data_IF_265238067088
#
_entry.id   IF_265238067088
#
_cell.length_a   1.000
_cell.length_b   1.000
_cell.length_c   1.000
_cell.angle_alpha   90.00
_cell.angle_beta   90.00
_cell.angle_gamma   90.00
#
_symmetry.space_group_name_H-M   'P 1'
#
loop_
_entity.id
_entity.type
_entity.pdbx_description
1 polymer ?
#
# COMPACT_ATOMS: atom_id res chain seq x y z
N UNK A 1 -17.92 41.02 -2.97
CA UNK A 1 -16.51 41.32 -2.19
C UNK A 1 -16.67 41.10 -0.70
N UNK A 2 -16.00 40.00 0.21
CA UNK A 2 -14.41 39.32 -0.13
C UNK A 2 -14.69 38.24 1.20
N UNK A 3 -14.82 36.75 0.42
CA UNK A 3 -14.41 36.11 1.12
C UNK A 3 -13.32 35.69 1.97
N UNK A 4 -12.77 35.95 2.98
CA UNK A 4 -10.91 35.85 3.53
C UNK A 4 -10.98 36.09 5.00
N UNK A 5 -10.19 34.51 5.12
CA UNK A 5 -9.90 34.08 6.76
C UNK A 5 -10.27 34.37 7.68
N UNK A 6 -10.44 33.53 8.58
CA UNK A 6 -10.79 32.78 9.93
C UNK A 6 -10.26 31.43 9.88
N UNK A 7 -9.21 31.22 9.62
CA UNK A 7 -8.31 30.41 9.85
C UNK A 7 -7.26 31.13 10.59
N UNK A 8 -7.36 31.77 11.77
CA UNK A 8 -6.09 32.16 13.04
C UNK A 8 -6.58 31.68 14.45
N UNK A 9 -7.55 30.99 15.06
CA UNK A 9 -7.85 31.09 16.14
C UNK A 9 -7.66 29.30 17.17
N UNK A 10 -7.58 28.13 15.90
CA UNK A 10 -7.01 27.02 16.58
C UNK A 10 -5.54 26.50 16.70
N UNK A 11 -4.43 27.53 16.73
CA UNK A 11 -3.42 27.31 17.55
C UNK A 11 -2.99 27.75 18.35
N UNK A 12 -3.37 28.35 18.91
CA UNK A 12 -3.11 28.77 20.02
C UNK A 12 -3.41 28.67 21.77
N UNK A 13 -3.55 26.74 21.66
CA UNK A 13 -3.33 25.97 22.57
C UNK A 13 -2.35 25.15 23.01
N UNK A 14 -1.65 25.17 21.87
CA UNK A 14 -0.67 24.33 22.14
C UNK A 14 0.98 24.76 22.33
N UNK A 15 1.37 26.06 22.21
CA UNK A 15 2.47 25.92 22.46
C UNK A 15 2.57 27.75 23.61
N UNK A 16 3.27 26.91 24.67
CA UNK A 16 3.37 27.61 25.77
C UNK A 16 4.27 28.75 25.71
N UNK A 17 4.01 29.98 25.37
CA UNK A 17 4.88 30.80 25.43
C UNK A 17 4.26 32.50 26.14
N UNK A 18 4.61 32.23 27.05
CA UNK A 18 4.48 33.41 28.49
C UNK A 18 4.78 34.72 28.08
N UNK A 19 5.31 35.18 26.81
CA UNK A 19 6.06 36.42 26.92
C UNK A 19 5.64 37.17 25.39
N UNK A 20 4.38 37.85 25.45
CA UNK A 20 3.94 39.16 24.93
C UNK A 20 2.73 39.28 24.58
N UNK A 21 2.46 39.69 26.21
CA UNK A 21 1.15 40.48 25.88
C UNK A 21 0.62 41.68 27.06
N UNK A 22 1.77 42.45 26.32
CA UNK A 22 1.74 43.95 27.53
C UNK A 22 1.80 45.01 26.66
N UNK A 23 0.26 45.27 25.62
CA UNK A 23 -0.15 45.74 25.09
C UNK A 23 -1.35 46.08 24.31
N UNK A 24 -2.30 45.56 24.96
CA UNK A 24 -3.89 45.81 24.80
C UNK A 24 -4.57 45.75 25.90
N UNK A 25 -4.58 46.50 26.76
CA UNK A 25 -5.42 46.64 27.93
C UNK A 25 -6.04 48.04 27.93
N UNK A 26 -6.69 48.95 27.20
CA UNK A 26 -7.80 49.67 27.17
C UNK A 26 -9.00 49.85 25.80
N UNK A 27 -10.05 48.51 26.61
CA UNK A 27 -10.86 49.19 25.59
C UNK A 27 -12.00 47.62 26.54
N UNK A 28 -13.24 48.42 27.40
CA UNK A 28 -14.09 47.70 28.34
C UNK A 28 -15.04 46.81 27.43
N UNK A 29 -14.56 45.74 26.92
CA UNK A 29 -15.12 44.61 26.14
C UNK A 29 -16.27 43.85 27.43
N UNK A 30 -17.73 43.67 26.82
CA UNK A 30 -18.20 43.45 28.39
C UNK A 30 -18.15 42.00 28.28
N UNK A 31 -18.37 41.67 29.31
CA UNK A 31 -18.18 40.13 30.65
C UNK A 31 -19.55 39.38 30.00
N UNK A 32 -18.13 38.21 28.97
CA UNK A 32 -18.82 37.58 27.86
C UNK A 32 -18.81 36.27 29.10
N UNK A 33 -19.66 35.58 29.47
CA UNK A 33 -20.28 34.61 30.29
C UNK A 33 -19.74 33.72 29.81
N UNK A 34 -18.34 33.06 30.09
CA UNK A 34 -17.82 31.63 29.51
C UNK A 34 -18.60 30.58 29.95
N UNK A 35 -19.34 29.52 29.14
CA UNK A 35 -20.36 29.34 30.16
C UNK A 35 -19.53 27.47 30.60
N UNK A 36 -19.56 27.45 31.96
CA UNK A 36 -18.41 26.45 32.50
C UNK A 36 -18.89 25.18 31.72
N UNK A 37 -18.17 24.65 30.88
CA UNK A 37 -18.67 23.19 30.12
C UNK A 37 -17.56 22.38 31.14
N UNK A 38 -18.54 21.80 32.12
CA UNK A 38 -17.42 20.63 32.90
C UNK A 38 -17.22 19.90 31.84
N UNK A 39 -15.85 19.86 31.12
CA UNK A 39 -14.99 18.46 30.61
C UNK A 39 -15.04 17.53 31.40
N UNK A 40 -15.83 16.49 31.28
CA UNK A 40 -14.93 15.29 32.05
C UNK A 40 -13.56 14.51 31.19
N UNK A 41 -12.89 14.88 32.67
CA UNK A 41 -11.43 14.74 32.13
C UNK A 41 -11.08 13.25 31.80
N UNK A 42 -12.37 12.66 32.41
CA UNK A 42 -12.26 10.64 32.12
C UNK A 42 -12.87 10.08 30.90
N UNK A 43 -13.74 11.70 30.10
CA UNK A 43 -14.38 11.01 29.35
C UNK A 43 -13.35 11.25 27.75
N UNK A 44 -12.48 12.91 28.01
CA UNK A 44 -11.48 13.31 27.73
C UNK A 44 -10.59 12.89 27.21
N UNK A 45 -10.06 12.00 28.00
CA UNK A 45 -8.98 11.29 28.35
C UNK A 45 -9.06 10.09 27.61
N UNK A 46 -10.10 9.43 28.27
CA UNK A 46 -10.56 7.77 26.89
C UNK A 46 -10.61 8.36 25.61
N UNK A 47 -11.13 9.20 24.62
CA UNK A 47 -11.03 9.71 23.90
C UNK A 47 -9.89 9.80 22.92
N UNK A 48 -9.26 10.35 23.97
CA UNK A 48 -7.74 10.81 23.11
C UNK A 48 -6.95 9.54 23.13
N UNK A 49 -6.60 9.06 24.32
CA UNK A 49 -6.31 7.68 24.15
C UNK A 49 -7.08 6.62 22.37
N UNK A 50 -8.11 6.37 22.57
CA UNK A 50 -8.86 5.50 21.30
C UNK A 50 -8.15 6.59 19.85
N UNK A 51 -8.16 7.97 20.03
CA UNK A 51 -7.93 8.57 18.86
C UNK A 51 -6.95 8.12 18.34
N UNK A 52 -5.62 8.49 19.52
CA UNK A 52 -3.95 7.86 19.43
C UNK A 52 -3.89 6.40 18.60
N UNK A 53 -4.34 5.37 19.46
CA UNK A 53 -4.98 3.88 19.32
C UNK A 53 -4.59 3.82 17.97
N UNK A 54 -6.08 4.20 17.45
CA UNK A 54 -6.45 4.16 15.78
C UNK A 54 -5.07 4.70 15.26
N UNK A 55 -4.79 5.89 15.20
CA UNK A 55 -3.38 6.76 15.01
C UNK A 55 -2.27 5.73 14.07
N UNK A 56 -1.94 5.06 15.69
CA UNK A 56 -0.81 4.04 15.97
C UNK A 56 -1.23 3.07 14.98
N UNK A 57 -2.72 2.27 14.71
CA UNK A 57 -2.76 1.42 14.39
C UNK A 57 -2.78 1.38 12.59
N UNK A 58 -3.23 2.59 12.49
CA UNK A 58 -2.82 2.95 10.92
C UNK A 58 -1.47 3.23 9.91
N UNK A 59 -0.88 3.87 10.99
CA UNK A 59 0.51 4.32 10.37
C UNK A 59 1.32 2.88 10.71
N UNK A 60 1.11 1.82 11.67
CA UNK A 60 1.51 0.75 11.43
C UNK A 60 1.30 -0.52 10.17
N UNK A 61 -0.10 0.17 9.96
CA UNK A 61 -0.75 -0.54 8.67
C UNK A 61 0.26 -0.18 7.48
N UNK A 62 0.72 1.10 7.94
CA UNK A 62 0.86 1.58 5.94
C UNK A 62 2.58 1.74 6.22
N UNK A 63 3.50 1.96 7.30
CA UNK A 63 4.64 0.72 6.86
C UNK A 63 4.98 -0.37 7.21
N UNK A 64 3.89 -1.22 7.31
CA UNK A 64 3.89 -2.82 6.70
C UNK A 64 3.21 -2.51 5.43
N UNK A 65 2.59 -2.20 5.11
CA UNK A 65 2.41 -1.79 3.64
C UNK A 65 3.25 -1.08 2.29
N UNK A 66 4.06 -0.59 2.89
CA UNK A 66 5.34 0.18 2.44
C UNK A 66 6.54 -0.55 2.67
N UNK A 67 6.36 -1.87 3.08
CA UNK A 67 7.56 -2.63 3.21
C UNK A 67 7.18 -4.29 2.21
N UNK A 68 5.82 -4.32 2.29
CA UNK A 68 5.31 -5.38 1.30
C UNK A 68 5.94 -5.34 -0.30
N UNK A 69 4.76 -3.87 -0.30
CA UNK A 69 5.49 -3.16 -1.88
C UNK A 69 6.70 -3.24 -2.43
N UNK A 70 7.92 -2.89 -1.48
CA UNK A 70 9.30 -2.83 -2.16
C UNK A 70 9.22 -4.68 -2.04
N UNK A 71 9.58 -5.36 -0.97
CA UNK A 71 9.22 -6.63 -1.17
C UNK A 71 8.93 -7.17 -1.99
N UNK A 72 7.34 -6.77 -2.63
CA UNK A 72 7.29 -7.62 -3.72
C UNK A 72 7.60 -7.10 -5.10
N UNK A 73 8.32 -5.50 -5.45
CA UNK A 73 8.93 -5.36 -6.63
C UNK A 73 10.24 -6.07 -6.34
N UNK A 74 11.19 -6.43 -5.35
CA UNK A 74 12.36 -7.22 -5.43
C UNK A 74 12.20 -8.26 -5.86
N UNK A 75 11.25 -9.05 -5.68
CA UNK A 75 10.94 -10.71 -5.88
C UNK A 75 10.38 -10.67 -7.33
N UNK A 76 9.85 -9.68 -8.08
CA UNK A 76 9.56 -9.37 -9.85
C UNK A 76 10.96 -9.05 -10.24
N UNK A 77 11.37 -8.33 -9.84
CA UNK A 77 12.74 -8.38 -10.26
C UNK A 77 13.80 -9.34 -10.22
N UNK A 78 14.05 -10.05 -9.08
CA UNK A 78 14.37 -11.39 -9.18
C UNK A 78 14.36 -12.40 -10.22
N UNK A 79 12.39 -12.51 -10.19
CA UNK A 79 11.81 -13.23 -10.81
C UNK A 79 11.99 -13.12 -12.50
N UNK A 80 12.01 -11.66 -12.72
CA UNK A 80 12.72 -11.12 -14.43
C UNK A 80 14.10 -11.50 -14.67
N UNK A 81 15.01 -11.37 -13.50
CA UNK A 81 16.57 -12.11 -13.89
C UNK A 81 16.61 -13.33 -14.23
N UNK A 82 15.76 -14.32 -13.39
CA UNK A 82 15.56 -15.54 -14.19
C UNK A 82 14.89 -16.28 -15.14
N UNK A 83 14.13 -15.48 -15.74
CA UNK A 83 13.31 -15.72 -16.99
C UNK A 83 14.52 -15.29 -18.18
N UNK A 84 14.96 -14.37 -17.63
CA UNK A 84 15.90 -13.79 -18.96
C UNK A 84 17.21 -14.83 -19.15
N UNK A 85 17.54 -14.68 -17.74
CA UNK A 85 18.73 -15.91 -17.39
C UNK A 85 18.04 -17.51 -18.32
N UNK A 86 17.36 -17.75 -18.38
CA UNK A 86 16.73 -19.19 -19.46
C UNK A 86 16.25 -19.21 -20.37
N UNK A 87 16.63 -17.16 -20.73
CA UNK A 87 15.99 -17.69 -22.52
C UNK A 87 14.70 -17.29 -22.59
N UNK A 88 13.95 -17.55 -21.42
CA UNK A 88 12.26 -17.28 -21.26
C UNK A 88 11.55 -16.02 -21.35
N UNK A 89 12.12 -15.07 -21.59
CA UNK A 89 12.22 -13.23 -21.67
C UNK A 89 11.94 -12.94 -23.14
N UNK A 90 10.58 -12.88 -23.72
CA UNK A 90 10.72 -12.46 -25.26
C UNK A 90 11.06 -11.16 -24.98
N UNK A 91 12.03 -10.23 -26.08
CA UNK A 91 11.95 -8.67 -26.24
C UNK A 91 10.18 -8.05 -26.71
N UNK A 92 10.49 -9.03 -27.57
CA UNK A 92 8.79 -8.60 -28.39
C UNK A 92 7.48 -8.80 -27.91
N UNK A 93 6.60 -8.12 -28.10
CA UNK A 93 5.31 -7.92 -27.34
C UNK A 93 4.46 -8.75 -27.87
N UNK A 94 3.61 -9.64 -27.27
CA UNK A 94 2.82 -10.31 -28.12
C UNK A 94 1.65 -9.18 -28.66
N UNK A 95 1.10 -10.11 -29.65
CA UNK A 95 -0.07 -9.10 -30.48
C UNK A 95 -1.45 -8.56 -29.03
N UNK A 96 -1.98 -7.26 -29.19
CA UNK A 96 -2.86 -6.91 -28.07
C UNK A 96 -3.91 -8.07 -28.19
N UNK A 97 -4.03 -8.64 -29.16
CA UNK A 97 -5.72 -9.75 -28.66
C UNK A 97 -5.40 -10.85 -27.92
N UNK A 98 -4.06 -11.19 -28.08
CA UNK A 98 -3.44 -12.40 -27.26
C UNK A 98 -3.34 -11.81 -25.67
N UNK A 99 -3.36 -10.75 -25.59
CA UNK A 99 -3.63 -10.31 -24.11
C UNK A 99 -4.64 -10.00 -23.52
N UNK A 100 -5.94 -10.28 -24.35
CA UNK A 100 -7.01 -10.15 -23.57
C UNK A 100 -7.67 -11.50 -23.19
N UNK A 101 -7.47 -12.37 -23.57
CA UNK A 101 -7.83 -13.65 -22.89
C UNK A 101 -9.26 -13.85 -21.80
N UNK A 102 -9.92 -14.14 -21.50
CA UNK A 102 -11.02 -14.52 -20.23
C UNK A 102 -10.44 -16.10 -19.55
N UNK A 103 -9.39 -16.94 -20.19
CA UNK A 103 -8.96 -18.18 -19.63
C UNK A 103 -8.19 -17.58 -18.37
N UNK A 104 -7.90 -18.06 -17.57
CA UNK A 104 -6.71 -18.05 -16.18
C UNK A 104 -5.80 -18.28 -16.77
N UNK A 105 -4.62 -17.61 -16.65
CA UNK A 105 -3.28 -17.68 -17.12
C UNK A 105 -3.49 -17.53 -18.80
N UNK A 106 -4.25 -17.11 -19.11
CA UNK A 106 -4.42 -17.17 -20.66
C UNK A 106 -3.78 -18.24 -20.93
N UNK A 107 -4.76 -19.25 -21.16
CA UNK A 107 -3.48 -20.78 -21.57
C UNK A 107 -4.00 -21.29 -22.63
N UNK A 108 -4.77 -20.35 -23.50
CA UNK A 108 -5.57 -20.41 -24.97
C UNK A 108 -4.39 -19.37 -25.75
N UNK A 109 -4.20 -18.85 -25.52
CA UNK A 109 -3.46 -17.61 -26.62
C UNK A 109 -1.84 -17.24 -26.31
N UNK A 110 -1.61 -17.44 -24.94
CA UNK A 110 0.03 -17.18 -23.85
C UNK A 110 0.81 -18.83 -24.28
N UNK A 111 2.29 -18.43 -23.92
CA UNK A 111 2.92 -19.17 -23.45
C UNK A 111 2.85 -19.07 -21.74
N UNK A 112 3.24 -19.97 -20.91
CA UNK A 112 3.44 -19.17 -19.00
C UNK A 112 4.11 -18.34 -19.08
N UNK A 113 5.64 -18.62 -19.59
CA UNK A 113 6.36 -17.65 -19.08
C UNK A 113 5.86 -15.67 -19.59
N UNK A 114 5.20 -15.94 -20.83
CA UNK A 114 4.89 -15.06 -21.50
C UNK A 114 3.59 -14.03 -21.10
N UNK A 115 2.71 -15.34 -19.80
CA UNK A 115 2.00 -14.89 -18.98
C UNK A 115 2.23 -14.09 -17.98
N UNK A 116 3.73 -14.84 -17.56
CA UNK A 116 4.35 -14.18 -16.37
C UNK A 116 4.53 -12.96 -16.51
N UNK A 117 5.38 -12.49 -17.98
CA UNK A 117 6.42 -11.76 -18.24
C UNK A 117 5.04 -10.26 -18.91
N UNK A 118 4.07 -10.41 -19.61
CA UNK A 118 3.47 -9.34 -20.12
C UNK A 118 2.33 -9.28 -19.34
N UNK A 119 1.92 -9.69 -18.64
CA UNK A 119 0.63 -9.48 -17.69
C UNK A 119 0.78 -9.63 -16.24
N UNK A 120 1.37 -10.66 -15.26
CA UNK A 120 1.57 -10.85 -13.89
C UNK A 120 2.59 -9.37 -13.68
N UNK A 121 3.37 -9.80 -14.10
CA UNK A 121 4.72 -8.53 -13.65
C UNK A 121 4.45 -7.31 -14.21
N UNK A 122 3.74 -6.61 -14.74
CA UNK A 122 3.44 -5.74 -15.18
C UNK A 122 2.11 -4.82 -13.97
N UNK A 123 0.91 -5.87 -14.29
CA UNK A 123 -0.07 -5.89 -13.30
C UNK A 123 0.67 -5.39 -11.44
N UNK A 124 1.76 -6.12 -11.49
CA UNK A 124 1.68 -6.14 -9.87
C UNK A 124 2.94 -4.70 -9.46
N UNK A 125 3.74 -4.38 -10.71
CA UNK A 125 4.54 -3.11 -10.82
C UNK A 125 3.71 -2.20 -10.51
N UNK A 126 2.25 -2.04 -11.50
CA UNK A 126 1.54 -1.08 -11.55
C UNK A 126 0.70 -1.09 -10.20
N UNK A 127 0.30 -1.81 -9.04
CA UNK A 127 -0.35 -1.52 -8.43
C UNK A 127 0.23 -1.28 -7.41
N UNK A 128 1.50 -1.54 -7.28
CA UNK A 128 2.89 -0.48 -6.31
C UNK A 128 2.67 0.69 -6.48
N UNK A 129 3.14 0.81 -8.38
CA UNK A 129 3.35 2.42 -8.42
C UNK A 129 2.16 3.49 -7.87
N UNK A 130 0.76 2.89 -8.39
CA UNK A 130 -0.35 3.67 -8.57
C UNK A 130 -1.03 3.32 -6.86
N UNK A 131 -0.04 2.79 -5.67
CA UNK A 131 -0.66 3.03 -4.32
C UNK A 131 -2.31 2.02 -4.22
N UNK A 132 -2.14 0.88 -5.24
CA UNK A 132 -3.01 0.38 -5.35
C UNK A 132 -2.98 -1.45 -4.14
N UNK A 133 -4.26 -1.44 -3.95
CA UNK A 133 -4.44 -2.62 -3.22
C UNK A 133 -3.18 -4.11 -4.06
N UNK A 134 -2.61 -4.42 -3.22
CA UNK A 134 -2.29 -5.43 -4.41
C UNK A 134 -3.10 -6.86 -4.15
N UNK A 135 -3.11 -7.95 -5.24
CA UNK A 135 -4.20 -8.31 -5.47
C UNK A 135 -4.08 -10.06 -4.25
N UNK A 136 -5.13 -9.77 -3.73
CA UNK A 136 -5.25 -10.89 -2.54
C UNK A 136 -5.37 -12.41 -3.24
N UNK A 137 -4.67 -13.46 -3.15
CA UNK A 137 -4.74 -14.88 -3.46
C UNK A 137 -4.41 -14.98 -4.57
N UNK A 138 -3.16 -14.33 -5.12
CA UNK A 138 -2.59 -15.44 -6.37
C UNK A 138 -1.87 -16.50 -5.84
N UNK A 139 -2.06 -17.79 -6.52
CA UNK A 139 -1.95 -19.10 -7.03
C UNK A 139 -0.56 -19.38 -7.93
N UNK A 140 0.20 -18.77 -8.65
CA UNK A 140 0.88 -18.79 -9.72
C UNK A 140 2.07 -20.18 -9.26
N UNK A 141 2.69 -20.43 -8.20
CA UNK A 141 3.85 -21.33 -8.48
C UNK A 141 3.06 -23.14 -8.29
N UNK A 142 1.46 -23.48 -8.07
CA UNK A 142 1.32 -24.39 -8.40
C UNK A 142 0.84 -24.75 -10.42
N UNK A 143 0.35 -23.86 -11.24
CA UNK A 143 0.34 -23.99 -12.18
C UNK A 143 2.01 -24.01 -13.06
N UNK A 144 2.81 -23.28 -12.27
CA UNK A 144 4.69 -23.10 -12.52
C UNK A 144 4.96 -24.90 -12.69
N UNK A 145 4.61 -25.68 -11.46
CA UNK A 145 4.94 -27.06 -10.99
C UNK A 145 4.07 -27.96 -12.41
N UNK A 146 3.29 -27.55 -13.10
CA UNK A 146 2.01 -28.22 -13.46
C UNK A 146 3.06 -28.36 -15.09
N UNK A 147 2.95 -26.79 -15.72
CA UNK A 147 3.74 -26.08 -16.62
C UNK A 147 5.12 -27.32 -17.16
N UNK A 148 6.12 -27.08 -16.18
CA UNK A 148 7.55 -27.52 -15.68
C UNK A 148 7.52 -29.03 -15.34
N UNK A 149 6.35 -29.83 -14.83
CA UNK A 149 6.57 -31.23 -14.40
C UNK A 149 7.60 -32.05 -14.87
N UNK A 150 8.32 -31.86 -15.84
CA UNK A 150 9.42 -32.89 -16.51
C UNK A 150 10.81 -31.75 -16.60
N UNK A 151 10.85 -30.36 -16.23
CA UNK A 151 11.72 -29.72 -16.11
C UNK A 151 12.14 -28.50 -14.68
N UNK A 152 11.14 -29.13 -13.70
CA UNK A 152 11.22 -28.72 -12.34
C UNK A 152 12.51 -28.45 -12.00
N UNK A 153 13.92 -29.18 -11.89
CA UNK A 153 15.31 -28.72 -11.78
C UNK A 153 15.61 -27.75 -12.27
N UNK A 154 15.55 -27.33 -13.97
CA UNK A 154 15.81 -26.45 -14.69
C UNK A 154 15.21 -25.34 -14.68
N UNK A 155 14.11 -25.09 -14.39
CA UNK A 155 13.28 -23.77 -14.20
C UNK A 155 13.06 -23.83 -12.07
N UNK A 156 13.73 -24.64 -11.27
CA UNK A 156 13.95 -24.28 -10.23
C UNK A 156 13.92 -22.82 -9.34
N UNK A 157 14.70 -22.13 -9.56
CA UNK A 157 14.62 -20.78 -9.46
C UNK A 157 13.26 -19.89 -9.85
N UNK A 158 12.94 -19.78 -11.03
CA UNK A 158 11.90 -19.50 -11.36
C UNK A 158 10.59 -19.74 -10.47
N UNK A 159 10.08 -20.69 -10.18
CA UNK A 159 9.24 -21.75 -9.17
C UNK A 159 9.75 -21.60 -7.72
N UNK A 160 10.47 -21.24 -7.63
CA UNK A 160 11.00 -20.51 -6.06
C UNK A 160 10.63 -18.90 -6.37
N UNK A 161 10.95 -18.25 -6.47
CA UNK A 161 10.53 -17.01 -7.27
C UNK A 161 8.97 -16.61 -6.84
N UNK A 162 8.54 -17.11 -7.80
CA UNK A 162 6.65 -17.68 -7.90
C UNK A 162 6.06 -17.61 -6.92
N UNK A 163 6.72 -19.22 -6.05
CA UNK A 163 6.62 -19.28 -5.03
C UNK A 163 6.54 -18.23 -3.60
N UNK A 164 7.29 -17.58 -3.55
CA UNK A 164 7.72 -16.43 -2.59
C UNK A 164 6.82 -15.29 -3.05
N UNK A 165 6.56 -14.81 -4.19
CA UNK A 165 5.56 -13.65 -3.97
C UNK A 165 4.00 -14.33 -3.99
N UNK A 166 3.36 -15.29 -4.15
CA UNK A 166 2.43 -15.87 -3.57
C UNK A 166 2.30 -16.04 -2.30
N UNK A 167 3.58 -16.71 -1.28
CA UNK A 167 3.19 -16.45 -0.02
C UNK A 167 3.24 -14.93 0.25
N UNK A 168 4.42 -14.21 -0.28
CA UNK A 168 3.80 -12.60 0.53
C UNK A 168 3.02 -12.09 0.03
N UNK A 169 1.76 -12.47 -0.82
CA UNK A 169 0.31 -11.50 -0.67
C UNK A 169 -0.06 -12.58 0.01
N UNK A 170 -0.11 -13.85 -0.21
CA UNK A 170 -0.94 -14.67 0.86
C UNK A 170 -1.07 -14.18 1.93
N UNK A 171 0.36 -13.92 2.88
CA UNK A 171 0.29 -13.67 3.99
C UNK A 171 -0.23 -12.09 4.31
N UNK A 172 -0.21 -11.17 3.23
CA UNK A 172 -0.63 -9.78 3.79
C UNK A 172 -1.89 -9.72 4.26
N UNK A 173 -3.01 -10.34 4.11
CA UNK A 173 -4.47 -10.66 4.71
C UNK A 173 -5.18 -11.31 5.74
N UNK A 174 -3.54 -11.99 6.78
CA UNK A 174 -4.68 -12.85 7.96
C UNK A 174 -4.27 -11.52 9.42
N UNK A 175 -4.58 -10.78 8.86
CA UNK A 175 -4.74 -10.04 10.26
C UNK A 175 -6.32 -8.64 9.72
N UNK A 176 -7.30 -8.87 9.51
CA UNK A 176 -8.49 -8.42 10.19
C UNK A 176 -8.90 -8.67 11.04
#
# INVERSE_FOLDING_TARGET
MLFRYSWCIRCFYLCGCSLLFSRFANHALPKRVVPHIHTDKNLTLKLCKRIVTVAKAKVKKLMANNSITQKTLDHLEDLEQHLKAQALWDEAMPEPSRLLSSQPFASDTLEFYQWIQFIMIPSLRQCVEQRKPLPNKIAVSPMAVEVWKGKLKEHRQIILALKAIDELLDGHHGRH
#
